data_IF_379183035738
#
_entry.id   IF_379183035738
#
_cell.length_a   1.000
_cell.length_b   1.000
_cell.length_c   1.000
_cell.angle_alpha   90.00
_cell.angle_beta   90.00
_cell.angle_gamma   90.00
#
_symmetry.space_group_name_H-M   'P 1'
#
loop_
_entity.id
_entity.type
_entity.pdbx_description
1 polymer ?
#
# COMPACT_ATOMS: atom_id res chain seq x y z
N UNK A 1 -10.77 5.21 10.57
CA UNK A 1 -11.33 4.83 9.26
C UNK A 1 -11.28 3.05 9.45
N UNK A 2 -12.70 2.20 9.72
CA UNK A 2 -12.78 0.78 9.26
C UNK A 2 -13.06 0.45 8.30
N UNK A 3 -12.25 -0.48 8.07
CA UNK A 3 -12.05 -1.26 7.03
C UNK A 3 -12.89 -2.52 7.04
N UNK A 4 -13.99 -2.31 6.87
CA UNK A 4 -15.19 -3.49 6.46
C UNK A 4 -15.54 -3.79 4.92
N UNK A 5 -15.89 -5.12 4.72
CA UNK A 5 -16.65 -5.67 3.19
C UNK A 5 -18.01 -6.03 3.37
N UNK A 6 -19.02 -5.77 3.38
CA UNK A 6 -20.12 -5.80 2.84
C UNK A 6 -20.13 -7.24 2.11
N UNK A 7 -20.22 -8.25 2.47
CA UNK A 7 -20.34 -9.79 1.93
C UNK A 7 -22.02 -9.52 1.60
N UNK A 8 -22.59 -10.07 -0.18
CA UNK A 8 -23.71 -10.24 -0.70
C UNK A 8 -24.17 -11.62 -1.12
N UNK A 9 -25.46 -12.17 -0.73
CA UNK A 9 -25.98 -13.16 -0.20
C UNK A 9 -25.51 -14.42 -1.25
N UNK A 10 -25.40 -14.02 -2.44
CA UNK A 10 -24.72 -14.38 -3.69
C UNK A 10 -23.20 -14.48 -4.18
N UNK A 11 -22.65 -14.38 -3.30
CA UNK A 11 -20.78 -13.96 -3.25
C UNK A 11 -19.90 -15.20 -2.45
N UNK A 12 -19.19 -16.23 -3.04
CA UNK A 12 -18.15 -17.46 -2.52
C UNK A 12 -17.46 -16.14 -1.22
N UNK A 13 -17.14 -17.25 -0.46
CA UNK A 13 -16.34 -16.52 0.45
C UNK A 13 -14.73 -16.32 0.14
N UNK A 14 -14.32 -16.92 -0.80
CA UNK A 14 -13.15 -16.27 -1.44
C UNK A 14 -13.10 -15.03 -1.79
N UNK A 15 -14.21 -14.71 -3.11
CA UNK A 15 -13.92 -13.38 -3.48
C UNK A 15 -14.54 -12.54 -2.24
N UNK A 16 -14.93 -12.12 -0.96
CA UNK A 16 -15.21 -11.93 -0.29
C UNK A 16 -13.93 -11.24 0.58
N UNK A 17 -13.05 -12.27 0.58
CA UNK A 17 -11.74 -12.15 1.59
C UNK A 17 -11.07 -11.61 0.51
N UNK A 18 -11.10 -12.03 -0.58
CA UNK A 18 -9.81 -11.22 -1.71
C UNK A 18 -10.21 -9.83 -1.68
N UNK A 19 -11.30 -9.37 -1.51
CA UNK A 19 -11.58 -7.67 -1.76
C UNK A 19 -11.33 -7.30 -0.41
N UNK A 20 -11.35 -7.78 0.60
CA UNK A 20 -11.28 -7.36 1.91
C UNK A 20 -9.57 -7.16 1.98
N UNK A 21 -8.63 -8.04 1.61
CA UNK A 21 -7.50 -8.25 1.67
C UNK A 21 -6.98 -7.01 0.64
N UNK A 22 -7.52 -6.91 -0.78
CA UNK A 22 -7.72 -5.57 -1.26
C UNK A 22 -7.73 -4.61 -0.53
N UNK A 23 -8.54 -4.23 0.39
CA UNK A 23 -9.60 -2.91 0.94
C UNK A 23 -8.58 -2.66 2.18
N UNK A 24 -7.92 -3.63 2.57
CA UNK A 24 -7.10 -4.20 4.20
C UNK A 24 -5.56 -2.89 3.28
N UNK A 25 -5.28 -3.84 2.38
CA UNK A 25 -4.24 -3.20 1.59
C UNK A 25 -4.12 -2.04 1.39
N UNK A 26 -5.35 -1.11 0.42
CA UNK A 26 -5.71 -0.38 0.22
C UNK A 26 -5.55 1.34 0.71
N UNK A 27 -6.30 0.61 2.05
CA UNK A 27 -6.01 1.68 3.34
C UNK A 27 -4.77 1.70 4.04
N UNK A 28 -4.16 0.68 3.44
CA UNK A 28 -2.43 1.10 4.58
C UNK A 28 -2.62 1.04 5.94
N UNK A 29 -3.71 0.51 6.50
CA UNK A 29 -3.61 0.55 8.25
C UNK A 29 -2.72 -0.66 8.67
N UNK A 30 -2.58 -1.26 8.58
CA UNK A 30 -1.34 -2.11 8.89
C UNK A 30 0.46 -1.90 8.76
N UNK A 31 0.01 -0.83 7.86
CA UNK A 31 1.93 -0.18 7.62
C UNK A 31 1.78 0.94 8.88
N UNK A 32 0.60 1.66 8.44
CA UNK A 32 0.80 2.94 9.70
C UNK A 32 0.65 2.75 11.44
N UNK A 33 0.17 1.23 11.61
CA UNK A 33 0.26 0.48 12.53
C UNK A 33 2.16 0.19 12.84
N UNK A 34 2.60 -0.70 12.04
CA UNK A 34 3.84 -0.73 12.36
C UNK A 34 4.98 0.67 12.26
N UNK A 35 4.40 1.56 11.67
CA UNK A 35 5.46 3.35 11.65
C UNK A 35 5.20 3.26 12.77
N UNK A 36 3.50 3.80 13.79
CA UNK A 36 3.55 4.03 14.54
C UNK A 36 3.77 2.93 15.87
N UNK A 37 3.78 2.06 15.79
CA UNK A 37 4.95 0.77 16.61
C UNK A 37 5.62 1.29 17.98
N UNK A 38 6.81 2.46 17.15
CA UNK A 38 8.01 3.16 17.94
C UNK A 38 7.92 4.23 17.57
N UNK A 39 8.33 5.20 18.01
CA UNK A 39 8.84 6.50 18.15
C UNK A 39 9.84 6.54 16.94
N UNK A 40 9.79 7.23 15.83
CA UNK A 40 9.95 8.14 15.03
C UNK A 40 10.77 9.64 15.19
N UNK A 41 12.19 9.72 15.05
CA UNK A 41 12.62 11.14 15.09
C UNK A 41 11.76 12.06 13.91
N UNK A 42 11.08 13.30 13.82
CA UNK A 42 10.73 13.65 12.44
C UNK A 42 11.88 14.15 11.70
N UNK A 43 13.02 13.89 11.86
CA UNK A 43 13.80 14.42 10.54
C UNK A 43 14.26 12.55 10.09
N UNK A 44 14.07 11.50 10.67
CA UNK A 44 14.28 9.92 10.36
C UNK A 44 13.70 9.64 9.32
N UNK A 45 11.73 10.14 9.89
CA UNK A 45 10.10 9.73 9.15
C UNK A 45 11.01 10.70 7.62
N UNK A 46 11.24 11.68 7.77
CA UNK A 46 11.63 12.61 6.19
C UNK A 46 12.17 11.99 6.12
N UNK A 47 13.41 11.44 5.87
CA UNK A 47 14.29 11.05 5.68
C UNK A 47 14.17 9.86 4.61
N UNK A 48 13.58 8.57 5.63
CA UNK A 48 12.42 7.80 4.81
C UNK A 48 11.89 8.03 3.40
N UNK A 49 10.67 9.28 4.32
CA UNK A 49 9.97 9.55 3.00
C UNK A 49 10.62 9.98 1.76
N UNK A 50 11.71 10.74 1.65
CA UNK A 50 12.18 10.94 0.63
C UNK A 50 12.85 10.04 -0.15
N UNK A 51 13.47 8.92 0.69
CA UNK A 51 14.36 7.16 -0.01
C UNK A 51 12.92 6.77 -0.54
N UNK A 52 11.66 6.15 -0.02
CA UNK A 52 10.90 6.16 -1.01
C UNK A 52 10.37 6.30 -1.89
N UNK A 53 10.26 7.89 -2.29
CA UNK A 53 9.89 8.83 -3.11
C UNK A 53 10.93 8.18 -4.13
N UNK A 54 12.28 9.07 -4.10
CA UNK A 54 13.26 8.12 -5.18
C UNK A 54 13.46 6.91 -5.92
N UNK A 55 12.59 5.86 -4.56
CA UNK A 55 12.90 4.42 -5.35
C UNK A 55 11.60 4.37 -6.02
N UNK A 56 10.28 4.77 -5.93
CA UNK A 56 9.07 4.81 -6.57
C UNK A 56 9.75 5.44 -7.80
N UNK A 57 9.95 7.26 -8.03
CA UNK A 57 10.25 7.13 -9.22
C UNK A 57 11.42 6.42 -9.82
N UNK A 58 12.44 5.80 -9.56
CA UNK A 58 13.18 5.04 -10.38
C UNK A 58 12.55 3.92 -11.00
N UNK A 59 11.74 3.36 -10.09
CA UNK A 59 10.60 2.28 -10.89
C UNK A 59 9.89 2.60 -11.67
N UNK A 60 9.17 3.79 -11.90
CA UNK A 60 8.18 4.62 -12.44
C UNK A 60 9.37 4.87 -14.09
N UNK A 61 10.00 5.49 -13.71
CA UNK A 61 10.88 5.53 -14.96
C UNK A 61 11.33 3.87 -15.85
N UNK A 62 11.79 3.17 -14.93
CA UNK A 62 12.50 1.96 -15.74
C UNK A 62 11.04 1.02 -16.22
N UNK A 63 9.59 1.62 -16.10
CA UNK A 63 8.28 0.96 -16.32
C UNK A 63 8.37 1.24 -17.96
N UNK A 64 8.45 3.06 -17.35
CA UNK A 64 8.15 3.93 -19.24
C UNK A 64 9.34 3.41 -19.95
N UNK A 65 10.85 3.30 -19.48
CA UNK A 65 11.73 2.59 -20.82
C UNK A 65 11.55 1.35 -21.47
N UNK A 66 11.10 0.01 -20.25
CA UNK A 66 10.30 -1.23 -20.99
C UNK A 66 9.31 -1.16 -21.82
N UNK A 67 8.57 0.23 -21.99
CA UNK A 67 7.30 0.11 -22.47
C UNK A 67 7.66 0.56 -23.60
N UNK A 68 8.63 1.74 -23.63
CA UNK A 68 9.37 2.07 -24.94
C UNK A 68 10.02 1.16 -25.85
N UNK A 69 10.84 0.15 -25.43
CA UNK A 69 11.30 -1.07 -25.75
C UNK A 69 10.55 -2.11 -26.23
N UNK A 70 9.45 -1.81 -26.12
CA UNK A 70 8.42 -3.22 -26.47
C UNK A 70 7.44 -2.40 -27.56
#
# INVERSE_FOLDING_TARGET
>A
MAVGVKVRNNESIDRALKRFRRQVNRSRVLREYRQNMAYMKPSEEKRLKKKKARRRRHRERKRGDNRKRR
#
